data_IF_432673336555
#
_entry.id   IF_432673336555
#
_cell.length_a   1.000
_cell.length_b   1.000
_cell.length_c   1.000
_cell.angle_alpha   90.00
_cell.angle_beta   90.00
_cell.angle_gamma   90.00
#
_symmetry.space_group_name_H-M   'P 1'
#
loop_
_entity.id
_entity.type
_entity.pdbx_description
1 polymer ?
#
# COMPACT_ATOMS: atom_id res chain seq x y z
N UNK A 1 27.15 61.76 -21.47
CA UNK A 1 27.28 60.81 -21.92
C UNK A 1 26.76 59.70 -20.75
N UNK A 2 25.76 58.95 -20.56
CA UNK A 2 25.53 57.85 -20.05
C UNK A 2 25.42 57.20 -18.99
N UNK A 3 25.25 57.70 -17.88
CA UNK A 3 25.62 57.11 -16.15
C UNK A 3 24.26 57.44 -15.20
N UNK A 4 23.18 57.96 -15.44
CA UNK A 4 22.11 57.96 -14.99
C UNK A 4 20.96 57.37 -15.48
N UNK A 5 21.12 56.90 -16.65
CA UNK A 5 20.04 55.86 -16.84
C UNK A 5 20.17 54.22 -16.55
N UNK A 6 20.78 53.64 -15.46
CA UNK A 6 21.16 52.56 -15.02
C UNK A 6 20.15 51.86 -13.62
N UNK A 7 20.39 53.13 -13.20
CA UNK A 7 19.33 52.58 -11.66
C UNK A 7 18.03 52.67 -11.68
N UNK A 8 17.36 52.71 -12.82
CA UNK A 8 15.75 52.50 -12.63
C UNK A 8 15.34 51.44 -13.66
N UNK A 9 16.02 50.04 -13.75
CA UNK A 9 15.36 49.08 -13.81
C UNK A 9 15.58 47.60 -13.48
N UNK A 10 15.38 48.17 -12.12
CA UNK A 10 15.26 46.84 -11.37
C UNK A 10 13.82 46.97 -10.26
N UNK A 11 12.99 47.42 -11.07
CA UNK A 11 11.44 47.83 -9.94
C UNK A 11 10.78 46.99 -10.45
N UNK A 12 10.88 45.44 -9.77
CA UNK A 12 9.59 44.66 -10.36
C UNK A 12 10.24 43.18 -10.13
N UNK A 13 10.38 42.25 -9.01
CA UNK A 13 9.76 40.98 -9.21
C UNK A 13 10.44 40.65 -7.74
N UNK A 14 9.23 41.28 -7.20
CA UNK A 14 9.05 40.86 -5.26
C UNK A 14 8.69 39.19 -5.57
N UNK A 15 8.96 38.53 -4.91
CA UNK A 15 8.64 37.66 -4.62
C UNK A 15 7.28 36.33 -4.79
N UNK A 16 7.67 35.64 -5.60
CA UNK A 16 6.33 34.22 -5.09
C UNK A 16 7.26 33.16 -5.40
N UNK A 17 7.65 33.04 -4.44
CA UNK A 17 8.41 31.03 -3.74
C UNK A 17 7.03 30.37 -3.72
N UNK A 18 6.82 29.56 -4.54
CA UNK A 18 5.38 29.14 -4.90
C UNK A 18 5.92 27.83 -3.97
N UNK A 19 5.90 27.63 -2.43
CA UNK A 19 5.85 26.62 -2.00
C UNK A 19 4.71 25.66 -2.66
N UNK A 20 4.93 24.89 -3.72
CA UNK A 20 4.35 23.44 -3.69
C UNK A 20 4.16 22.83 -2.94
N UNK A 21 3.84 22.52 -1.84
CA UNK A 21 3.83 21.56 -1.31
C UNK A 21 3.01 20.50 -2.33
N UNK A 22 3.69 19.71 -2.67
CA UNK A 22 3.25 18.79 -4.01
C UNK A 22 2.58 17.92 -2.85
N UNK A 23 0.99 17.78 -2.75
CA UNK A 23 0.05 16.77 -2.62
C UNK A 23 0.66 15.56 -3.83
N UNK A 24 2.00 15.24 -3.42
CA UNK A 24 2.72 14.01 -4.43
C UNK A 24 1.75 13.00 -3.51
N UNK A 25 1.08 12.08 -3.97
CA UNK A 25 0.52 10.51 -3.87
C UNK A 25 1.90 10.07 -3.51
N UNK A 26 2.19 9.30 -2.50
CA UNK A 26 3.64 8.66 -2.47
C UNK A 26 3.84 7.72 -3.52
N UNK A 27 5.02 7.85 -3.80
CA UNK A 27 5.74 7.75 -5.40
C UNK A 27 5.62 5.99 -5.00
N UNK A 28 5.04 5.33 -5.86
CA UNK A 28 5.28 3.98 -6.05
C UNK A 28 6.26 3.38 -6.37
N UNK A 29 7.21 3.11 -5.95
CA UNK A 29 8.52 2.55 -5.42
C UNK A 29 8.65 1.29 -4.60
N UNK A 30 9.44 0.52 -5.02
CA UNK A 30 9.98 -0.70 -3.97
C UNK A 30 10.51 0.04 -2.35
N UNK A 31 10.77 1.18 -2.42
CA UNK A 31 11.17 1.51 -1.40
C UNK A 31 10.38 2.47 -0.52
N UNK A 32 9.22 2.53 -1.28
CA UNK A 32 8.27 3.11 -0.41
C UNK A 32 7.45 2.22 0.12
N UNK A 33 7.47 1.27 -0.86
CA UNK A 33 6.14 0.07 -0.65
C UNK A 33 7.11 -0.52 0.62
N UNK A 34 8.08 -1.01 0.78
CA UNK A 34 8.79 -1.86 1.73
C UNK A 34 8.91 -0.73 3.32
N UNK A 35 8.81 0.57 3.19
CA UNK A 35 8.61 1.74 3.78
C UNK A 35 7.00 0.88 4.70
N UNK A 36 6.28 1.44 4.01
CA UNK A 36 5.07 1.33 4.47
C UNK A 36 4.77 -0.08 4.92
N UNK A 37 5.03 -1.44 4.60
CA UNK A 37 5.08 -2.70 4.68
C UNK A 37 5.93 -2.49 6.66
N UNK A 38 6.86 -2.23 6.62
CA UNK A 38 7.36 -1.90 8.19
C UNK A 38 6.37 -1.39 8.74
N UNK A 39 5.80 -0.10 8.40
CA UNK A 39 4.91 -0.04 9.28
C UNK A 39 3.46 -0.44 9.93
N UNK A 40 3.23 -1.50 9.16
CA UNK A 40 1.88 -2.49 9.05
C UNK A 40 2.12 -3.55 9.23
N UNK A 41 3.28 -4.12 9.51
CA UNK A 41 4.10 -5.42 9.46
C UNK A 41 3.25 -5.99 11.40
N UNK A 42 3.84 -4.92 12.54
CA UNK A 42 3.24 -5.40 13.57
C UNK A 42 1.80 -6.07 14.07
N UNK A 43 0.80 -4.99 12.80
CA UNK A 43 -0.41 -5.06 12.82
C UNK A 43 -1.26 -6.32 12.00
N UNK A 44 -0.50 -6.36 11.05
CA UNK A 44 -0.36 -7.93 9.75
C UNK A 44 -0.33 -9.07 10.84
N UNK A 45 0.80 -9.42 11.81
CA UNK A 45 0.54 -10.35 12.45
C UNK A 45 0.01 -11.02 13.20
N UNK A 46 -1.12 -9.88 13.46
CA UNK A 46 -2.27 -10.35 14.93
C UNK A 46 -3.64 -10.92 13.32
N UNK A 47 -4.14 -11.55 14.62
CA UNK A 47 -5.40 -12.21 13.99
C UNK A 47 -6.73 -11.42 14.24
N UNK A 48 -7.19 -10.52 13.50
CA UNK A 48 -8.30 -10.02 14.06
C UNK A 48 -9.91 -10.78 14.38
N UNK A 49 -9.92 -10.34 16.17
CA UNK A 49 -10.82 -10.74 16.27
C UNK A 49 -12.78 -10.21 16.22
N UNK A 50 -12.71 -8.95 15.68
CA UNK A 50 -13.14 -7.75 15.86
C UNK A 50 -13.74 -7.44 14.35
N UNK A 51 -15.12 -6.79 13.95
CA UNK A 51 -15.46 -6.89 12.58
C UNK A 51 -14.59 -5.36 12.36
N UNK A 52 -14.09 -4.46 13.32
CA UNK A 52 -13.68 -3.07 13.50
C UNK A 52 -11.81 -3.86 12.96
N UNK A 53 -11.39 -4.74 13.32
CA UNK A 53 -10.10 -5.22 13.32
C UNK A 53 -9.81 -5.65 12.05
N UNK A 54 -10.91 -6.52 11.52
CA UNK A 54 -11.09 -7.02 9.74
C UNK A 54 -11.08 -5.89 9.30
N UNK A 55 -11.99 -4.75 9.31
CA UNK A 55 -11.95 -3.45 8.72
C UNK A 55 -10.50 -2.68 8.75
N UNK A 56 -10.22 -2.88 9.75
CA UNK A 56 -7.96 -2.07 9.83
C UNK A 56 -7.71 -3.57 8.96
N UNK A 57 -7.36 -4.54 9.23
CA UNK A 57 -6.81 -4.85 8.33
C UNK A 57 -7.22 -5.25 7.12
N UNK A 58 -7.93 -5.00 6.61
CA UNK A 58 -8.47 -4.58 4.98
C UNK A 58 -7.40 -3.43 4.47
N UNK A 59 -7.87 -2.34 5.43
CA UNK A 59 -7.22 -0.80 5.18
C UNK A 59 -5.48 -0.95 5.18
N UNK A 60 -4.63 -1.75 5.65
CA UNK A 60 -3.69 -2.11 5.70
C UNK A 60 -3.14 -2.71 4.54
N UNK A 61 -3.82 -3.72 4.09
CA UNK A 61 -3.26 -3.94 2.48
C UNK A 61 -4.17 -2.60 1.71
N UNK A 62 -4.88 -2.27 1.57
CA UNK A 62 -5.13 -0.98 0.61
C UNK A 62 -4.12 0.19 0.74
N UNK A 63 -3.53 0.30 2.31
CA UNK A 63 -2.72 1.38 1.93
C UNK A 63 -1.19 1.30 1.81
N UNK A 64 -0.82 -0.56 1.66
CA UNK A 64 0.08 -1.31 1.00
C UNK A 64 -0.04 -0.92 -0.70
N UNK A 65 -1.25 -1.11 -1.57
CA UNK A 65 -1.57 -1.15 -2.47
C UNK A 65 -1.49 0.37 -3.23
N UNK A 66 -1.37 1.01 -2.15
CA UNK A 66 -1.19 2.46 -2.50
C UNK A 66 0.07 2.85 -3.49
N UNK A 67 0.79 2.12 -2.64
CA UNK A 67 2.14 2.29 -2.57
C UNK A 67 3.08 1.30 -3.57
N UNK A 68 2.28 0.18 -3.95
CA UNK A 68 2.58 -0.66 -4.49
C UNK A 68 3.15 -0.15 -6.28
N UNK A 69 4.82 -1.02 -6.25
CA UNK A 69 5.15 -0.85 -7.82
C UNK A 69 4.52 -1.32 -8.94
N UNK A 70 4.23 -0.92 -10.04
CA UNK A 70 3.96 -1.58 -11.30
C UNK A 70 4.17 -2.95 -11.29
N UNK A 71 5.22 -3.30 -11.00
CA UNK A 71 5.57 -5.04 -11.20
C UNK A 71 5.14 -6.02 -10.04
N UNK A 72 4.31 -5.05 -8.96
CA UNK A 72 3.54 -6.29 -8.41
C UNK A 72 2.25 -5.72 -7.97
N UNK A 73 1.89 -4.46 -8.24
CA UNK A 73 0.43 -4.07 -7.90
C UNK A 73 -1.19 -4.87 -8.60
N UNK A 74 -0.88 -5.47 -9.78
CA UNK A 74 -1.64 -6.44 -9.88
C UNK A 74 -1.92 -8.08 -8.89
N UNK A 75 -0.68 -8.35 -8.32
CA UNK A 75 -0.92 -9.37 -7.01
C UNK A 75 -1.53 -8.48 -6.08
N UNK A 76 -1.12 -7.37 -5.66
CA UNK A 76 -1.43 -6.94 -4.32
C UNK A 76 -2.86 -6.33 -4.55
N UNK A 77 -3.36 -5.85 -5.79
CA UNK A 77 -4.96 -6.00 -6.00
C UNK A 77 -5.71 -6.82 -5.90
N UNK A 78 -5.09 -8.32 -6.67
CA UNK A 78 -5.49 -9.34 -5.85
C UNK A 78 -6.31 -9.70 -4.57
N UNK A 79 -4.80 -9.79 -3.80
CA UNK A 79 -5.39 -9.61 -2.31
C UNK A 79 -5.70 -9.03 -1.57
N UNK A 80 -5.37 -7.95 -2.21
CA UNK A 80 -6.41 -6.84 -1.53
C UNK A 80 -7.54 -6.77 -1.71
N UNK A 81 -8.56 -7.34 -2.95
CA UNK A 81 -9.64 -7.61 -3.38
C UNK A 81 -10.13 -8.98 -2.57
N UNK A 82 -9.26 -10.02 -2.34
CA UNK A 82 -9.53 -11.06 -1.33
C UNK A 82 -9.85 -10.43 -0.22
N UNK A 83 -9.11 -9.70 0.87
CA UNK A 83 -9.32 -9.67 2.10
C UNK A 83 -10.66 -8.64 2.14
N UNK A 84 -10.87 -7.91 0.82
CA UNK A 84 -12.42 -6.66 1.17
C UNK A 84 -13.14 -8.42 0.99
N UNK A 85 -13.45 -8.89 -0.17
CA UNK A 85 -14.35 -9.85 0.00
C UNK A 85 -14.47 -10.73 1.32
N UNK A 86 -13.52 -11.68 1.94
CA UNK A 86 -13.34 -12.25 3.18
C UNK A 86 -13.82 -11.12 4.63
N UNK A 87 -14.00 -9.84 3.99
CA UNK A 87 -14.48 -9.07 5.31
C UNK A 87 -16.23 -9.01 5.36
N UNK A 88 -16.29 -8.67 3.86
CA UNK A 88 -17.92 -8.63 3.43
C UNK A 88 -18.42 -9.85 3.27
N UNK A 89 -17.73 -11.11 3.81
CA UNK A 89 -18.35 -12.34 3.49
C UNK A 89 -20.33 -12.62 4.41
N UNK A 90 -21.09 -13.35 3.90
CA UNK A 90 -22.45 -13.64 4.32
C UNK A 90 -22.13 -15.14 4.88
N UNK A 91 -21.54 -15.48 5.89
CA UNK A 91 -21.26 -17.04 6.57
C UNK A 91 -22.84 -17.52 6.20
N UNK A 92 -24.00 -16.78 6.28
CA UNK A 92 -25.66 -17.28 6.20
C UNK A 92 -26.25 -18.04 4.84
N UNK A 93 -25.18 -17.43 3.83
CA UNK A 93 -25.58 -17.17 2.41
C UNK A 93 -24.43 -18.76 1.93
N UNK A 94 -24.83 -19.66 1.53
CA UNK A 94 -23.85 -19.98 0.67
C UNK A 94 -22.93 -19.37 -0.30
N UNK A 95 -23.95 -18.32 -1.11
CA UNK A 95 -23.44 -18.15 -2.70
C UNK A 95 -22.76 -17.61 -2.42
N UNK A 96 -22.52 -16.41 -1.60
CA UNK A 96 -21.90 -15.75 -1.12
C UNK A 96 -20.28 -16.31 -0.11
N UNK A 97 -20.76 -17.60 0.33
CA UNK A 97 -19.08 -18.27 1.10
C UNK A 97 -18.49 -19.17 -0.61
N UNK A 98 -19.04 -19.40 -1.15
CA UNK A 98 -18.80 -19.63 -2.21
C UNK A 98 -18.04 -18.79 -3.62
N UNK A 99 -18.38 -17.59 -3.20
CA UNK A 99 -17.63 -16.66 -4.13
C UNK A 99 -16.61 -16.60 -3.55
N UNK A 100 -16.54 -15.93 -2.14
CA UNK A 100 -15.20 -15.97 -1.22
C UNK A 100 -14.42 -17.48 -1.85
N UNK A 101 -14.93 -18.06 -1.70
CA UNK A 101 -14.02 -19.85 -1.93
C UNK A 101 -13.39 -19.49 -3.37
N UNK A 102 -14.09 -19.21 -4.65
CA UNK A 102 -13.53 -18.91 -5.93
C UNK A 102 -12.54 -17.99 -6.29
N UNK A 103 -12.86 -16.88 -5.22
CA UNK A 103 -11.99 -15.70 -5.34
C UNK A 103 -10.50 -16.18 -4.35
N UNK A 104 -10.68 -17.09 -3.74
CA UNK A 104 -9.12 -17.57 -2.65
C UNK A 104 -8.69 -18.43 -3.76
N UNK A 105 -9.10 -19.43 -4.35
CA UNK A 105 -8.52 -19.96 -5.51
C UNK A 105 -8.20 -19.12 -6.28
N UNK A 106 -8.76 -18.22 -7.13
CA UNK A 106 -7.83 -17.54 -8.28
C UNK A 106 -6.77 -16.66 -8.01
N UNK A 107 -7.00 -16.23 -6.81
CA UNK A 107 -5.84 -15.39 -5.71
C UNK A 107 -4.22 -15.82 -5.35
N UNK A 108 -4.38 -17.21 -5.24
CA UNK A 108 -3.23 -18.35 -4.75
C UNK A 108 -2.12 -17.61 -5.83
N UNK A 109 -2.30 -17.49 -7.12
CA UNK A 109 -0.93 -17.49 -7.90
C UNK A 109 -0.39 -16.12 -7.50
N UNK A 110 -1.49 -14.93 -7.43
CA UNK A 110 -1.01 -13.47 -6.89
C UNK A 110 -0.41 -13.74 -5.76
N UNK A 111 -0.65 -14.45 -4.46
CA UNK A 111 -0.35 -14.39 -2.91
C UNK A 111 1.01 -14.82 -3.19
N UNK A 112 1.19 -15.60 -3.70
CA UNK A 112 2.33 -16.30 -3.84
C UNK A 112 3.57 -15.75 -4.53
N UNK A 113 3.25 -14.91 -5.82
CA UNK A 113 4.30 -13.82 -6.45
C UNK A 113 4.27 -12.61 -5.33
N UNK A 114 3.72 -12.12 -5.10
CA UNK A 114 3.48 -11.28 -3.66
C UNK A 114 4.85 -11.37 -2.61
N UNK A 115 4.46 -12.62 -2.19
CA UNK A 115 5.49 -13.15 -1.04
C UNK A 115 6.50 -13.43 -1.56
N UNK A 116 6.76 -14.13 -2.58
CA UNK A 116 8.05 -14.00 -3.16
C UNK A 116 9.10 -12.99 -3.32
N UNK A 117 8.13 -12.05 -3.93
CA UNK A 117 8.53 -10.46 -4.21
C UNK A 117 8.52 -9.93 -2.87
N UNK A 118 8.31 -9.76 -1.83
CA UNK A 118 8.41 -9.50 -0.64
C UNK A 118 9.55 -9.37 -0.07
N UNK A 119 9.75 -11.27 0.11
CA UNK A 119 10.55 -11.66 0.55
C UNK A 119 12.34 -11.11 -0.10
N UNK A 120 11.72 -11.14 -1.60
CA UNK A 120 13.21 -10.72 -2.28
C UNK A 120 13.52 -9.47 -2.26
N UNK A 121 12.65 -8.61 -2.44
CA UNK A 121 12.57 -6.82 -2.19
C UNK A 121 13.29 -6.39 -0.95
N UNK A 122 11.87 -6.51 0.14
CA UNK A 122 11.99 -5.96 1.69
C UNK A 122 12.40 -6.90 2.59
N UNK A 123 13.07 -8.12 2.25
CA UNK A 123 13.98 -9.00 2.97
C UNK A 123 12.41 -9.53 4.27
N UNK A 124 11.21 -9.95 3.84
CA UNK A 124 10.00 -10.01 4.90
C UNK A 124 9.73 -11.24 4.25
N UNK A 125 9.45 -12.04 5.14
CA UNK A 125 8.21 -13.39 4.53
C UNK A 125 6.54 -12.80 4.84
N UNK A 126 6.48 -12.96 4.16
CA UNK A 126 4.62 -12.81 4.43
C UNK A 126 4.05 -13.59 4.50
N UNK A 127 4.38 -14.95 4.15
CA UNK A 127 4.11 -16.43 4.80
C UNK A 127 4.06 -17.17 6.01
N UNK A 128 5.12 -16.07 6.42
CA UNK A 128 5.06 -16.42 8.20
C UNK A 128 4.29 -15.46 8.95
N UNK A 129 2.57 -15.51 8.18
CA UNK A 129 1.83 -14.78 9.08
C UNK A 129 1.46 -15.64 10.10
N UNK A 130 1.73 -16.46 10.33
CA UNK A 130 1.61 -17.46 12.06
C UNK A 130 2.63 -18.07 12.31
N UNK A 131 3.36 -17.58 13.72
CA UNK A 131 4.70 -18.06 14.22
C UNK A 131 4.59 -19.63 14.47
N UNK A 132 5.66 -20.18 14.07
CA UNK A 132 5.58 -21.22 14.88
C UNK A 132 7.01 -20.90 16.14
N UNK A 133 6.30 -21.11 17.29
CA UNK A 133 7.14 -20.84 18.32
C UNK A 133 8.25 -20.50 18.72
N UNK A 134 8.82 -19.77 18.98
CA UNK A 134 10.41 -19.28 19.68
C UNK A 134 10.77 -20.79 20.65
N UNK A 135 11.86 -20.92 20.10
CA UNK A 135 12.49 -21.40 22.05
C UNK A 135 12.78 -20.48 22.41
#
# INVERSE_FOLDING_TARGET
MAWQQQLLRIAGATACIVLVGACSSPARTATNFCRQLADELPEIADLPATDEQISDAVKRYERLLDVAPLEIEKEFNSLTALMRAARDVDAADPESVQTLVELTYSSEKDALASSAWVLATCGVDLSLGIAPSAP
#
